data_IF_914782478735
#
_entry.id   IF_914782478735
#
_cell.length_a   1.000
_cell.length_b   1.000
_cell.length_c   1.000
_cell.angle_alpha   90.00
_cell.angle_beta   90.00
_cell.angle_gamma   90.00
#
_symmetry.space_group_name_H-M   'P 1'
#
loop_
_entity.id
_entity.type
_entity.pdbx_description
1 polymer ?
#
# COMPACT_ATOMS: atom_id res chain seq x y z
N UNK A 1 -7.87 -30.38 -15.24
CA UNK A 1 -7.53 -29.29 -15.44
C UNK A 1 -5.93 -28.40 -15.00
N UNK A 2 -5.43 -28.71 -15.40
CA UNK A 2 -3.83 -29.14 -14.97
C UNK A 2 -3.15 -27.56 -14.02
N UNK A 3 -2.38 -27.77 -13.40
CA UNK A 3 -2.32 -26.35 -12.70
C UNK A 3 -0.50 -26.51 -13.38
N UNK A 4 -0.62 -25.55 -14.89
CA UNK A 4 0.65 -24.91 -15.13
C UNK A 4 1.22 -24.23 -14.03
N UNK A 5 2.21 -24.63 -13.31
CA UNK A 5 3.15 -24.00 -12.98
C UNK A 5 4.56 -23.62 -13.45
N UNK A 6 3.89 -22.26 -14.26
CA UNK A 6 4.70 -21.22 -14.69
C UNK A 6 5.25 -20.11 -13.93
N UNK A 7 6.32 -20.58 -13.34
CA UNK A 7 6.94 -19.10 -12.60
C UNK A 7 7.66 -18.37 -13.39
N UNK A 8 6.91 -16.96 -14.06
CA UNK A 8 7.21 -16.14 -15.06
C UNK A 8 7.85 -15.19 -14.46
N UNK A 9 8.92 -15.03 -14.70
CA UNK A 9 9.31 -13.71 -13.61
C UNK A 9 9.57 -12.17 -13.98
N UNK A 10 8.48 -12.34 -14.65
CA UNK A 10 7.51 -11.29 -14.50
C UNK A 10 6.62 -10.99 -13.82
N UNK A 11 5.86 -11.41 -13.17
CA UNK A 11 5.05 -11.69 -12.03
C UNK A 11 4.94 -10.16 -11.25
N UNK A 12 3.76 -9.68 -11.93
CA UNK A 12 3.52 -8.03 -11.31
C UNK A 12 3.78 -7.90 -9.86
N UNK A 13 4.78 -6.83 -9.52
CA UNK A 13 4.82 -6.65 -8.01
C UNK A 13 4.08 -6.15 -7.79
N UNK A 14 2.76 -5.16 -8.22
CA UNK A 14 1.74 -4.65 -7.90
C UNK A 14 0.61 -5.32 -8.41
N UNK A 15 -0.44 -6.04 -7.78
CA UNK A 15 -1.85 -6.09 -8.22
C UNK A 15 -2.33 -4.84 -7.94
N UNK A 16 -3.40 -4.38 -9.04
CA UNK A 16 -3.96 -3.29 -8.85
C UNK A 16 -5.63 -3.35 -7.95
N UNK A 17 -5.98 -2.18 -7.19
CA UNK A 17 -7.22 -2.11 -7.05
C UNK A 17 -8.25 -0.90 -7.31
N UNK A 18 -9.78 -1.15 -7.42
CA UNK A 18 -10.17 -0.51 -7.89
C UNK A 18 -11.74 -0.57 -7.23
N UNK A 19 -11.99 0.01 -6.21
CA UNK A 19 -13.42 -0.63 -5.18
C UNK A 19 -14.63 0.47 -4.90
N UNK A 20 -15.85 1.08 -5.47
CA UNK A 20 -16.54 1.95 -5.32
C UNK A 20 -16.82 1.43 -3.69
N UNK A 21 -16.49 2.45 -2.93
CA UNK A 21 -17.02 2.79 -1.73
C UNK A 21 -18.49 2.97 -1.55
N UNK A 22 -19.05 1.76 -1.27
CA UNK A 22 -20.57 2.57 -0.93
C UNK A 22 -21.44 2.03 0.62
N UNK A 23 -22.22 2.68 0.76
CA UNK A 23 -22.77 2.83 2.00
C UNK A 23 -24.03 2.32 1.66
N UNK A 24 -24.85 1.20 2.63
CA UNK A 24 -26.42 1.06 2.43
C UNK A 24 -27.19 2.03 3.40
N UNK A 25 -27.85 3.00 3.08
CA UNK A 25 -28.51 4.05 4.21
C UNK A 25 -29.91 3.93 3.37
N UNK A 26 -30.94 3.09 4.25
CA UNK A 26 -32.15 3.70 3.66
C UNK A 26 -32.54 3.06 2.37
N UNK A 27 -32.03 1.43 2.42
CA UNK A 27 -32.50 1.04 1.08
C UNK A 27 -31.44 1.66 -0.14
N UNK A 28 -31.26 2.84 -0.04
CA UNK A 28 -30.12 3.78 -1.34
C UNK A 28 -29.19 3.50 -1.32
N UNK A 29 -28.47 2.71 -2.27
CA UNK A 29 -26.81 2.94 -2.57
C UNK A 29 -26.67 4.05 -2.88
N UNK A 30 -25.15 4.62 -2.05
CA UNK A 30 -24.91 5.76 -2.13
C UNK A 30 -22.60 5.98 -2.21
N UNK A 31 -22.54 6.52 -3.23
CA UNK A 31 -20.94 6.24 -2.84
C UNK A 31 -20.82 6.77 -1.84
N UNK A 32 -19.04 6.91 -1.08
CA UNK A 32 -18.89 7.44 -0.36
C UNK A 32 -18.49 8.62 -0.58
N UNK A 33 -18.80 9.98 0.63
CA UNK A 33 -18.39 11.17 0.39
C UNK A 33 -16.63 11.10 0.59
N UNK A 34 -16.13 12.50 -0.26
CA UNK A 34 -14.17 12.07 0.19
C UNK A 34 -13.94 12.79 1.39
N UNK A 35 -14.90 12.12 2.27
CA UNK A 35 -14.64 12.81 3.90
C UNK A 35 -14.40 11.50 4.88
N UNK A 36 -13.20 12.04 5.28
CA UNK A 36 -12.39 10.74 6.00
C UNK A 36 -13.30 9.65 6.89
N UNK A 37 -14.16 10.58 7.56
CA UNK A 37 -15.69 10.27 8.74
C UNK A 37 -16.26 9.03 7.82
N UNK A 38 -16.92 9.21 7.04
CA UNK A 38 -17.67 8.54 5.85
C UNK A 38 -16.63 7.66 5.00
N UNK A 39 -15.67 7.82 4.58
CA UNK A 39 -14.99 6.96 4.00
C UNK A 39 -14.31 5.55 5.03
N UNK A 40 -13.93 6.50 6.05
CA UNK A 40 -13.70 5.14 7.43
C UNK A 40 -15.14 4.17 7.84
N UNK A 41 -16.12 4.87 7.75
CA UNK A 41 -17.50 4.21 8.19
C UNK A 41 -17.76 3.33 6.64
N UNK A 42 -17.78 3.25 5.65
CA UNK A 42 -17.54 2.73 4.64
C UNK A 42 -17.07 1.25 4.40
N UNK A 43 -15.68 1.60 4.82
CA UNK A 43 -14.64 0.72 4.80
C UNK A 43 -14.60 -0.09 6.18
N UNK A 44 -14.87 0.37 7.05
CA UNK A 44 -15.86 -0.64 8.51
C UNK A 44 -17.09 -1.27 8.12
N UNK A 45 -17.88 -0.92 7.26
CA UNK A 45 -18.99 -1.64 6.95
C UNK A 45 -18.79 -2.97 6.15
N UNK A 46 -18.01 -2.92 4.48
CA UNK A 46 -17.53 -3.34 3.91
C UNK A 46 -16.21 -4.35 4.31
N UNK A 47 -15.44 -4.33 5.37
CA UNK A 47 -14.60 -5.08 5.87
C UNK A 47 -14.33 -5.10 7.10
N UNK A 48 -15.87 -5.81 7.44
CA UNK A 48 -15.64 -5.84 9.26
C UNK A 48 -15.14 -5.26 10.09
N UNK A 49 -14.91 -4.08 10.11
CA UNK A 49 -14.40 -2.89 10.94
C UNK A 49 -12.86 -2.87 11.11
N UNK A 50 -12.58 -2.90 10.10
CA UNK A 50 -10.80 -2.42 9.33
C UNK A 50 -10.72 -1.16 8.87
N UNK A 51 -11.83 -0.73 8.34
CA UNK A 51 -11.54 0.87 7.70
C UNK A 51 -11.03 1.57 9.20
N UNK A 52 -11.23 1.71 10.53
CA UNK A 52 -10.17 2.38 11.20
C UNK A 52 -8.32 1.72 10.69
N UNK A 53 -8.14 0.69 10.34
CA UNK A 53 -6.84 -0.07 9.82
C UNK A 53 -6.18 0.80 8.56
N UNK A 54 -7.04 1.15 7.60
CA UNK A 54 -6.86 1.91 6.43
C UNK A 54 -5.80 3.53 6.78
N UNK A 55 -6.80 4.22 8.11
CA UNK A 55 -6.77 5.26 8.36
C UNK A 55 -5.78 5.45 9.75
N UNK A 56 -4.93 4.06 10.12
CA UNK A 56 -4.24 3.83 11.51
C UNK A 56 -2.58 4.93 10.83
N UNK A 57 -2.30 5.65 11.68
CA UNK A 57 -0.93 5.84 11.71
C UNK A 57 0.20 4.73 12.24
N UNK A 58 0.59 3.86 11.00
CA UNK A 58 1.90 2.76 11.74
C UNK A 58 2.87 3.48 12.47
N UNK A 59 2.89 3.76 13.48
CA UNK A 59 3.96 4.29 14.11
C UNK A 59 5.33 3.01 14.55
N UNK A 60 5.39 1.98 14.71
CA UNK A 60 6.08 0.89 14.57
C UNK A 60 6.90 0.76 13.25
N UNK A 61 8.09 1.42 12.63
CA UNK A 61 8.55 1.33 11.57
C UNK A 61 9.22 -0.51 11.99
N UNK A 62 8.66 -1.53 10.70
CA UNK A 62 9.08 -2.92 11.40
C UNK A 62 10.50 -2.94 11.10
N UNK A 63 11.19 -3.92 11.74
CA UNK A 63 12.85 -3.59 11.40
C UNK A 63 13.55 -3.77 10.03
N UNK A 64 14.41 -3.75 9.63
CA UNK A 64 14.85 -3.88 8.54
C UNK A 64 15.14 -5.29 7.80
N UNK A 65 14.08 -6.64 8.68
CA UNK A 65 14.65 -7.75 8.16
C UNK A 65 13.52 -8.58 6.99
N UNK A 66 12.08 -7.37 6.78
CA UNK A 66 11.66 -8.15 5.88
C UNK A 66 11.96 -7.19 4.46
N UNK A 67 11.88 -7.93 3.24
CA UNK A 67 11.95 -7.71 1.80
C UNK A 67 11.19 -6.66 1.39
N UNK A 68 10.58 -5.67 1.99
CA UNK A 68 9.68 -4.70 1.41
C UNK A 68 10.10 -3.16 2.10
N UNK A 69 11.02 -2.09 1.63
CA UNK A 69 11.39 -1.35 2.16
C UNK A 69 10.53 0.11 1.54
N UNK A 70 9.63 -0.11 1.23
CA UNK A 70 8.32 0.81 0.66
C UNK A 70 7.93 1.33 2.50
N UNK A 71 7.38 0.45 2.83
CA UNK A 71 7.05 1.25 4.35
C UNK A 71 7.76 1.96 5.24
N UNK A 72 9.17 1.83 5.28
CA UNK A 72 10.64 2.62 5.47
C UNK A 72 10.29 3.83 5.07
N UNK A 73 10.57 3.87 3.68
CA UNK A 73 10.09 5.06 2.65
C UNK A 73 9.58 6.15 2.97
N UNK A 74 8.13 5.22 2.96
CA UNK A 74 6.72 5.63 2.54
C UNK A 74 6.37 7.39 2.94
N UNK A 75 6.74 7.04 5.06
CA UNK A 75 6.20 8.41 5.19
C UNK A 75 8.04 9.17 5.32
N UNK A 76 9.13 8.90 4.86
CA UNK A 76 10.06 9.64 4.71
C UNK A 76 10.29 10.40 3.02
N UNK A 77 9.24 10.29 2.00
CA UNK A 77 8.90 10.65 1.04
C UNK A 77 8.03 11.83 0.36
N UNK A 78 9.03 12.80 0.34
CA UNK A 78 8.33 14.33 0.18
C UNK A 78 8.98 14.77 -1.22
N UNK A 79 8.40 14.89 -2.01
CA UNK A 79 8.42 14.80 -3.52
C UNK A 79 9.55 14.30 -4.23
N UNK A 80 10.78 14.58 -4.72
CA UNK A 80 12.33 14.28 -5.36
C UNK A 80 12.57 13.73 -3.92
N UNK A 81 12.36 13.74 -2.84
CA UNK A 81 13.37 13.64 -1.77
C UNK A 81 12.85 12.85 -0.70
N UNK A 82 13.69 11.36 -0.08
CA UNK A 82 13.61 10.63 0.96
C UNK A 82 14.22 11.00 2.09
N UNK A 83 13.93 11.17 3.35
CA UNK A 83 15.04 11.59 4.19
C UNK A 83 15.39 10.27 5.11
N UNK A 84 15.23 8.87 4.27
CA UNK A 84 15.74 7.65 4.67
C UNK A 84 16.74 7.23 3.31
N UNK A 85 16.79 7.67 2.61
CA UNK A 85 17.84 7.38 1.53
C UNK A 85 19.16 7.94 1.92
N UNK A 86 19.45 9.12 3.29
CA UNK A 86 20.62 9.38 3.32
C UNK A 86 21.01 8.58 4.62
N UNK A 87 20.21 7.54 5.07
CA UNK A 87 20.72 7.04 6.11
C UNK A 87 20.58 5.58 6.17
N UNK A 88 22.00 5.12 5.78
CA UNK A 88 21.84 3.56 5.56
C UNK A 88 22.69 2.41 7.03
N UNK A 89 21.76 2.94 7.83
CA UNK A 89 22.50 2.38 9.29
C UNK A 89 23.07 0.99 9.30
N UNK A 90 22.76 0.22 8.64
CA UNK A 90 23.01 -1.56 8.98
C UNK A 90 22.66 -2.52 8.06
N UNK A 91 23.21 -2.04 6.49
CA UNK A 91 22.84 -2.73 5.96
C UNK A 91 24.15 -2.93 4.70
N UNK A 92 24.12 -4.29 3.92
CA UNK A 92 25.44 -3.82 3.19
C UNK A 92 25.08 -3.09 1.74
N UNK A 93 26.44 -2.56 1.08
CA UNK A 93 25.91 -1.51 0.38
C UNK A 93 25.36 -1.92 -0.98
N UNK A 94 25.51 -3.35 -1.67
CA UNK A 94 24.55 -3.28 -2.61
C UNK A 94 23.15 -3.34 -2.48
N UNK A 95 22.42 -3.41 -1.36
CA UNK A 95 21.33 -3.88 -0.43
C UNK A 95 20.51 -2.22 -1.05
N UNK A 96 21.67 -1.18 0.06
CA UNK A 96 21.05 0.32 0.36
C UNK A 96 21.21 0.78 -1.47
N UNK A 97 22.23 0.65 -2.44
CA UNK A 97 22.11 0.99 -3.53
C UNK A 97 20.76 0.44 -4.24
N UNK A 98 20.52 -0.67 -3.96
CA UNK A 98 19.45 -1.13 -4.65
C UNK A 98 17.90 -0.03 -3.98
N UNK A 99 17.99 -0.25 -2.73
CA UNK A 99 16.76 0.50 -1.88
C UNK A 99 16.73 1.90 -2.57
N UNK A 100 17.93 2.69 -2.86
CA UNK A 100 18.09 3.93 -3.51
C UNK A 100 17.44 4.06 -4.47
N UNK A 101 17.74 3.31 -5.60
CA UNK A 101 17.45 2.83 -6.71
C UNK A 101 15.60 2.37 -6.85
N UNK A 102 15.31 1.76 -6.32
CA UNK A 102 13.65 1.72 -5.93
C UNK A 102 12.95 3.10 -5.29
N UNK A 103 13.64 3.47 -4.68
CA UNK A 103 12.52 5.12 -3.77
C UNK A 103 12.87 5.64 -4.66
N UNK A 104 14.05 5.70 -5.72
CA UNK A 104 14.06 6.87 -6.81
C UNK A 104 13.16 6.60 -8.02
N UNK A 105 13.36 5.45 -8.88
CA UNK A 105 12.43 4.97 -9.67
C UNK A 105 10.91 4.57 -9.67
N UNK A 106 10.73 3.81 -8.19
CA UNK A 106 9.22 3.36 -8.23
C UNK A 106 8.22 3.98 -6.98
N UNK A 107 8.87 4.56 -6.16
CA UNK A 107 8.58 4.63 -4.58
C UNK A 107 8.18 6.16 -4.40
N UNK A 108 8.56 6.91 -5.16
CA UNK A 108 8.59 8.43 -5.47
C UNK A 108 7.61 8.74 -6.42
N UNK A 109 8.24 8.13 -7.64
CA UNK A 109 7.05 8.42 -8.72
C UNK A 109 5.30 8.04 -8.51
N UNK A 110 5.44 6.53 -7.23
CA UNK A 110 4.31 6.05 -7.41
C UNK A 110 3.19 6.94 -7.03
N UNK A 111 4.26 7.38 -5.38
CA UNK A 111 3.51 8.09 -3.92
C UNK A 111 2.77 9.29 -4.94
N UNK A 112 3.88 10.34 -5.58
CA UNK A 112 3.47 11.39 -6.11
C UNK A 112 2.30 11.38 -7.27
N UNK A 113 2.12 9.98 -8.05
CA UNK A 113 0.96 9.90 -8.86
C UNK A 113 -0.75 9.32 -8.19
N UNK A 114 0.33 9.07 -6.85
CA UNK A 114 -0.95 8.70 -5.57
C UNK A 114 -1.84 10.01 -4.96
N UNK A 115 -0.84 10.69 -4.50
CA UNK A 115 -1.51 12.04 -4.25
C UNK A 115 -1.69 13.26 -4.79
N UNK A 116 -1.31 12.96 -5.97
CA UNK A 116 -1.78 13.87 -7.28
C UNK A 116 -3.15 13.40 -7.38
N UNK A 117 -3.61 12.43 -7.37
CA UNK A 117 -5.43 11.75 -8.13
C UNK A 117 -6.18 11.50 -7.08
N UNK A 118 -5.90 10.95 -5.88
CA UNK A 118 -6.30 10.38 -4.67
C UNK A 118 -6.11 11.48 -3.16
N UNK A 119 -7.68 11.30 -2.51
CA UNK A 119 -7.23 12.02 -1.23
C UNK A 119 -7.14 10.74 -0.22
N UNK A 120 -6.65 11.10 1.25
CA UNK A 120 -6.20 10.18 1.81
C UNK A 120 -5.69 9.21 1.81
N UNK A 121 -4.29 9.00 0.77
CA UNK A 121 -3.27 8.29 0.52
C UNK A 121 -3.01 7.88 1.61
N UNK A 122 -2.39 6.34 1.75
CA UNK A 122 -1.78 5.64 2.90
C UNK A 122 -1.61 4.67 2.22
N UNK A 123 -0.56 4.13 3.09
CA UNK A 123 -0.09 2.98 2.61
C UNK A 123 0.10 1.83 3.92
N UNK A 124 -0.26 0.61 3.78
CA UNK A 124 -0.73 -0.16 4.82
C UNK A 124 0.02 -1.37 4.79
N UNK A 125 0.96 -1.39 5.82
CA UNK A 125 2.49 -2.19 6.21
C UNK A 125 2.30 -3.40 6.32
N UNK A 126 2.45 -4.82 5.64
CA UNK A 126 2.48 -6.10 5.62
C UNK A 126 3.20 -6.31 6.89
N UNK A 127 2.46 -7.32 8.02
CA UNK A 127 2.89 -7.80 9.17
C UNK A 127 3.30 -8.80 9.14
N UNK A 128 4.41 -8.73 8.94
CA UNK A 128 5.50 -9.91 9.05
C UNK A 128 5.37 -11.28 9.77
N UNK A 129 4.88 -12.16 9.05
CA UNK A 129 5.30 -13.66 9.89
C UNK A 129 4.37 -14.84 8.79
N UNK A 130 5.28 -15.40 7.93
CA UNK A 130 4.89 -16.64 6.91
C UNK A 130 4.10 -16.28 6.06
N UNK A 131 3.99 -16.72 4.70
CA UNK A 131 3.61 -17.56 3.69
C UNK A 131 1.89 -17.81 4.59
N UNK A 132 1.08 -17.00 3.74
CA UNK A 132 -0.53 -17.63 3.48
C UNK A 132 -1.06 -17.60 4.38
N UNK A 133 -0.60 -17.44 5.93
CA UNK A 133 -2.43 -17.16 6.57
C UNK A 133 -3.05 -15.36 5.85
N UNK A 134 -3.79 -15.95 5.04
CA UNK A 134 -5.25 -14.76 5.10
C UNK A 134 -5.08 -14.11 6.37
N UNK A 135 -4.53 -12.90 6.17
CA UNK A 135 -4.30 -12.01 6.77
C UNK A 135 -5.80 -11.55 7.37
N UNK A 136 -6.52 -11.76 8.46
CA UNK A 136 -7.69 -11.12 8.52
C UNK A 136 -7.93 -9.40 8.36
N UNK A 137 -6.81 -8.39 7.69
CA UNK A 137 -6.95 -7.62 7.17
C UNK A 137 -6.86 -7.54 5.87
N UNK A 138 -7.92 -6.86 5.21
CA UNK A 138 -7.89 -7.04 3.60
C UNK A 138 -6.78 -6.35 3.12
N UNK A 139 -6.76 -4.92 3.94
CA UNK A 139 -6.00 -3.49 3.12
C UNK A 139 -3.86 -4.25 3.43
N UNK A 140 -4.06 -4.91 3.88
CA UNK A 140 -2.14 -5.73 4.19
C UNK A 140 -1.46 -5.14 2.93
N UNK A 141 -0.34 -5.05 2.93
CA UNK A 141 0.73 -4.61 1.86
C UNK A 141 -0.48 -3.23 0.62
N UNK A 142 -1.64 -3.02 0.96
CA UNK A 142 -1.88 -1.61 0.27
C UNK A 142 -1.19 -0.78 0.47
N UNK A 143 -0.73 0.01 -1.20
CA UNK A 143 -1.30 1.71 -1.24
C UNK A 143 -1.70 1.88 -2.24
N UNK A 144 -3.05 2.82 -1.45
CA UNK A 144 -4.13 3.55 -1.71
C UNK A 144 -4.69 4.74 -1.37
N UNK A 145 -5.73 5.24 -2.19
CA UNK A 145 -6.35 6.70 -1.81
C UNK A 145 -7.88 6.50 -2.75
N UNK A 146 -8.66 7.36 -2.29
CA UNK A 146 -9.49 7.60 -2.05
C UNK A 146 -9.92 9.06 -3.21
N UNK A 147 -10.76 8.42 -4.69
CA UNK A 147 -11.04 9.53 -5.67
C UNK A 147 -12.16 10.76 -4.65
N UNK A 148 -12.82 11.99 -5.31
CA UNK A 148 -13.46 12.98 -5.21
C UNK A 148 -14.92 11.78 -5.23
N UNK A 149 -14.99 11.04 -6.01
CA UNK A 149 -16.20 10.06 -6.03
C UNK A 149 -16.57 9.11 -5.15
N UNK A 150 -15.47 8.87 -4.47
CA UNK A 150 -15.72 7.58 -3.30
C UNK A 150 -15.18 5.91 -4.22
N UNK A 151 -14.24 6.26 -4.49
CA UNK A 151 -13.78 4.91 -5.15
C UNK A 151 -12.16 4.98 -4.49
N UNK A 152 -12.23 3.50 -4.07
CA UNK A 152 -11.16 3.20 -3.66
C UNK A 152 -9.67 2.69 -4.06
N UNK A 153 -9.03 3.36 -4.83
CA UNK A 153 -7.91 2.89 -5.83
C UNK A 153 -6.86 2.61 -5.40
N UNK A 154 -5.70 1.67 -5.88
CA UNK A 154 -4.33 1.55 -5.38
C UNK A 154 -4.16 0.37 -5.66
N UNK A 155 -2.89 -0.06 -5.54
CA UNK A 155 -2.50 -1.53 -5.64
C UNK A 155 -1.54 -2.12 -4.41
N UNK A 156 -1.86 -3.37 -4.23
CA UNK A 156 -1.26 -4.23 -3.21
C UNK A 156 -0.01 -4.71 -3.86
N UNK A 157 1.14 -4.95 -2.92
CA UNK A 157 2.29 -5.24 -3.04
C UNK A 157 2.38 -6.85 -3.00
N UNK A 158 2.74 -7.39 -4.12
CA UNK A 158 2.32 -8.76 -4.28
C UNK A 158 3.84 -9.39 -3.65
N UNK A 159 4.80 -9.01 -4.17
CA UNK A 159 5.92 -9.51 -4.06
C UNK A 159 7.17 -8.22 -3.52
N UNK A 160 7.86 -8.47 -2.47
CA UNK A 160 8.94 -7.40 -2.66
C UNK A 160 9.90 -7.23 -4.23
N UNK A 161 10.23 -5.46 -4.38
CA UNK A 161 10.82 -4.80 -4.98
C UNK A 161 12.00 -5.55 -5.58
N UNK A 162 12.16 -6.52 -6.32
CA UNK A 162 13.61 -7.08 -7.09
C UNK A 162 13.82 -6.14 -8.29
N UNK A 163 14.57 -5.21 -8.33
CA UNK A 163 15.54 -4.73 -9.68
C UNK A 163 16.77 -5.58 -10.07
N UNK A 164 16.02 -6.20 -11.35
CA UNK A 164 16.61 -6.65 -12.47
C UNK A 164 18.30 -6.30 -12.35
#
# INVERSE_FOLDING_TARGET
MELVSSQDPNAATFAPVVCPLVSKKKNNLRLAECIESDAKRVLNEMYGKNGGRFFRVFTMKRGRRDQDFLDYHWDGIKGSSCKYCADPTRLKTQVVERIRLNCETVYRPLKAAMVKNLEFVRFVPQTGHCRLRKSENPYQGLIGGITEDGILCGAYLVEGLQTV
#
